data_IF_697066633207
#
_entry.id   IF_697066633207
#
_cell.length_a   1.000
_cell.length_b   1.000
_cell.length_c   1.000
_cell.angle_alpha   90.00
_cell.angle_beta   90.00
_cell.angle_gamma   90.00
#
_symmetry.space_group_name_H-M   'P 1'
#
loop_
_entity.id
_entity.type
_entity.pdbx_description
1 polymer ?
#
# COMPACT_ATOMS: atom_id res chain seq x y z
N UNK A 1 37.18 -63.34 -11.98
CA UNK A 1 35.97 -63.74 -11.76
C UNK A 1 35.82 -63.63 -9.70
N UNK A 2 34.92 -62.85 -9.12
CA UNK A 2 34.04 -61.91 -9.06
C UNK A 2 34.30 -60.53 -8.98
N UNK A 3 32.62 -59.64 -9.59
CA UNK A 3 33.58 -57.98 -9.61
C UNK A 3 32.02 -58.12 -8.33
N UNK A 4 32.60 -57.53 -7.08
CA UNK A 4 31.98 -56.89 -5.89
C UNK A 4 31.47 -55.64 -6.63
N UNK A 5 30.33 -55.12 -7.19
CA UNK A 5 29.34 -53.89 -7.20
C UNK A 5 28.65 -53.44 -5.59
N UNK A 6 29.09 -52.68 -5.26
CA UNK A 6 28.62 -51.85 -3.87
C UNK A 6 27.64 -51.13 -4.58
N UNK A 7 26.42 -50.83 -4.61
CA UNK A 7 25.14 -50.27 -4.87
C UNK A 7 25.22 -49.45 -4.01
N UNK A 8 25.62 -47.82 -3.89
CA UNK A 8 25.51 -46.81 -2.78
C UNK A 8 23.75 -46.43 -3.17
N UNK A 9 23.15 -46.25 -1.77
CA UNK A 9 21.82 -45.95 -2.17
C UNK A 9 21.76 -44.36 -1.59
N UNK A 10 21.78 -43.30 -2.56
CA UNK A 10 21.41 -42.40 -1.87
C UNK A 10 20.23 -41.75 -1.59
N UNK A 11 19.41 -41.64 -0.63
CA UNK A 11 18.43 -41.34 0.23
C UNK A 11 18.25 -39.89 0.30
N UNK A 12 18.02 -39.28 -1.01
CA UNK A 12 17.04 -37.79 -0.91
C UNK A 12 16.41 -37.75 -0.21
N UNK A 13 16.31 -37.03 0.97
CA UNK A 13 15.19 -36.59 1.79
C UNK A 13 14.35 -35.40 1.23
N UNK A 14 13.82 -35.41 0.53
CA UNK A 14 12.91 -34.24 -0.17
C UNK A 14 12.43 -33.89 1.41
N UNK A 15 12.60 -32.78 1.82
CA UNK A 15 11.88 -32.04 2.76
C UNK A 15 10.61 -31.14 2.00
N UNK A 16 9.94 -31.61 1.72
CA UNK A 16 8.33 -30.84 1.60
C UNK A 16 8.09 -30.43 2.64
N UNK A 17 8.32 -29.23 2.51
CA UNK A 17 7.83 -28.27 3.68
C UNK A 17 6.40 -27.51 3.06
N UNK A 18 5.60 -28.66 3.83
CA UNK A 18 4.18 -27.99 3.77
C UNK A 18 4.40 -26.90 4.55
N UNK A 19 4.25 -25.62 3.51
CA UNK A 19 3.73 -24.20 4.33
C UNK A 19 2.57 -24.31 4.04
N UNK A 20 1.68 -24.48 5.15
CA UNK A 20 0.25 -24.28 5.34
C UNK A 20 -0.09 -22.77 4.49
N UNK A 21 -0.54 -22.88 3.55
CA UNK A 21 -1.41 -21.60 3.15
C UNK A 21 -1.91 -21.28 3.86
N UNK A 22 -1.93 -19.94 4.71
CA UNK A 22 -2.40 -19.11 5.15
C UNK A 22 -3.07 -18.32 4.35
N UNK A 23 -5.03 -18.08 4.70
CA UNK A 23 -5.85 -17.37 4.01
C UNK A 23 -5.26 -15.85 3.97
N UNK A 24 -5.62 -15.44 2.54
CA UNK A 24 -5.18 -14.17 2.49
C UNK A 24 -5.77 -12.77 3.43
N UNK A 25 -5.30 -11.84 3.79
CA UNK A 25 -6.04 -11.14 4.41
C UNK A 25 -6.81 -9.77 3.42
N UNK A 26 -7.71 -9.90 2.62
CA UNK A 26 -8.22 -9.20 2.01
C UNK A 26 -8.92 -7.92 2.20
N UNK A 27 -8.88 -6.25 2.67
CA UNK A 27 -9.56 -5.41 2.72
C UNK A 27 -9.87 -4.67 1.21
N UNK A 28 -11.18 -4.30 1.11
CA UNK A 28 -11.58 -3.68 0.11
C UNK A 28 -12.65 -2.49 0.84
N UNK A 29 -12.19 -1.09 0.44
CA UNK A 29 -12.68 0.20 0.51
C UNK A 29 -13.69 0.77 -0.81
N UNK A 30 -14.52 1.13 -0.24
CA UNK A 30 -15.99 1.80 -1.57
C UNK A 30 -15.14 2.96 -2.35
N UNK A 31 -13.93 3.64 -1.65
CA UNK A 31 -13.48 4.79 -2.29
C UNK A 31 -12.14 4.50 -2.22
N UNK A 32 -11.57 4.81 -3.42
CA UNK A 32 -9.97 4.86 -3.18
C UNK A 32 -9.44 6.43 -3.00
N UNK A 33 -9.87 7.34 -2.75
CA UNK A 33 -9.53 8.62 -2.38
C UNK A 33 -10.43 9.70 -2.30
N UNK A 34 -10.37 10.01 -0.68
CA UNK A 34 -11.47 11.12 0.11
C UNK A 34 -11.37 12.69 -0.49
N UNK A 35 -9.68 12.72 -0.85
CA UNK A 35 -9.79 14.30 -0.93
C UNK A 35 -8.84 14.28 -2.40
N UNK A 36 -8.56 13.29 -3.13
CA UNK A 36 -8.50 13.59 -4.79
C UNK A 36 -9.92 13.52 -5.83
N UNK A 37 -10.05 14.58 -6.52
CA UNK A 37 -10.80 14.73 -7.30
C UNK A 37 -11.08 14.12 -8.09
N UNK A 38 -12.04 13.10 -8.05
CA UNK A 38 -11.97 12.19 -9.11
C UNK A 38 -12.04 10.70 -9.27
N UNK A 39 -11.13 10.19 -7.91
CA UNK A 39 -10.65 8.88 -7.79
C UNK A 39 -11.74 8.37 -6.41
N UNK A 40 -12.93 8.00 -7.14
CA UNK A 40 -14.08 7.44 -6.41
C UNK A 40 -14.04 6.12 -6.83
N UNK A 41 -13.34 5.61 -7.66
CA UNK A 41 -13.28 4.01 -7.93
C UNK A 41 -12.36 3.32 -5.98
N UNK A 42 -13.28 2.00 -6.28
CA UNK A 42 -13.19 1.10 -4.79
C UNK A 42 -11.15 0.72 -5.06
N UNK A 43 -11.03 0.73 -3.87
CA UNK A 43 -9.46 0.67 -3.76
C UNK A 43 -9.19 -1.02 -3.25
N UNK A 44 -8.44 -1.89 -3.35
CA UNK A 44 -8.01 -3.42 -2.58
C UNK A 44 -7.03 -3.58 -1.95
N UNK A 45 -6.85 -3.92 -1.19
CA UNK A 45 -5.52 -4.09 -0.51
C UNK A 45 -5.72 -6.00 0.15
N UNK A 46 -4.14 -6.47 -0.56
CA UNK A 46 -4.00 -8.07 0.11
C UNK A 46 -2.86 -8.39 0.80
N UNK A 47 -3.17 -8.57 1.97
CA UNK A 47 -1.90 -9.18 2.42
C UNK A 47 -1.79 -11.02 2.29
N UNK A 48 -0.96 -11.18 1.66
CA UNK A 48 -0.52 -12.59 1.48
C UNK A 48 0.69 -13.27 2.04
N UNK A 49 0.93 -14.08 3.09
CA UNK A 49 1.52 -14.50 3.97
C UNK A 49 1.14 -14.82 5.41
N UNK A 50 2.22 -15.22 6.34
CA UNK A 50 1.71 -15.41 7.58
C UNK A 50 3.13 -14.69 8.67
N UNK A 51 3.88 -14.61 9.17
CA UNK A 51 4.80 -13.37 9.38
C UNK A 51 5.20 -12.57 8.66
N UNK A 52 5.57 -12.97 7.72
CA UNK A 52 6.08 -12.56 6.57
C UNK A 52 5.57 -12.63 5.27
N UNK A 53 6.13 -11.88 4.02
CA UNK A 53 4.47 -12.00 2.79
C UNK A 53 4.84 -10.70 2.13
N UNK A 54 3.30 -11.07 1.30
CA UNK A 54 3.15 -9.34 0.20
C UNK A 54 2.19 -8.93 0.46
N UNK A 55 2.32 -7.17 0.49
CA UNK A 55 0.93 -6.30 1.18
C UNK A 55 0.66 -6.12 -0.97
N UNK A 56 -0.26 -6.27 -1.23
CA UNK A 56 -0.77 -5.13 -2.76
C UNK A 56 -1.65 -4.55 -2.81
N UNK A 57 -2.01 -3.22 -3.52
CA UNK A 57 -2.85 -2.33 -3.00
C UNK A 57 -2.65 -2.17 -4.68
N UNK A 58 -4.15 -2.39 -5.06
CA UNK A 58 -4.81 -2.25 -6.40
C UNK A 58 -6.31 -1.33 -6.76
N UNK A 59 -6.17 -0.28 -7.59
CA UNK A 59 -7.41 0.29 -8.25
C UNK A 59 -7.12 1.10 -9.19
N UNK A 60 -7.75 1.81 -10.00
CA UNK A 60 -7.54 2.13 -11.28
C UNK A 60 -6.51 3.36 -11.47
N UNK A 61 -5.92 4.28 -10.67
CA UNK A 61 -4.74 4.81 -9.82
C UNK A 61 -3.87 4.29 -9.41
N UNK A 62 -4.26 3.37 -8.53
CA UNK A 62 -2.47 2.47 -7.75
C UNK A 62 -2.65 1.10 -8.13
N UNK A 63 -1.47 0.68 -8.44
CA UNK A 63 -1.11 -0.41 -8.56
C UNK A 63 0.23 -0.55 -7.94
N UNK A 64 0.69 -1.16 -7.13
CA UNK A 64 2.04 -1.79 -6.32
C UNK A 64 1.82 -2.94 -5.38
N UNK A 65 2.87 -3.75 -5.68
CA UNK A 65 3.40 -4.98 -4.46
C UNK A 65 4.41 -4.64 -3.80
N UNK A 66 4.74 -5.08 -2.53
CA UNK A 66 5.72 -4.55 -1.58
C UNK A 66 5.98 -5.72 -0.83
N UNK A 67 7.05 -6.50 -0.06
CA UNK A 67 7.06 -7.33 0.66
C UNK A 67 6.44 -6.30 1.99
N UNK A 68 6.18 -7.33 3.59
CA UNK A 68 5.52 -7.02 4.34
C UNK A 68 5.73 -8.08 5.42
N UNK A 69 5.48 -7.71 6.77
CA UNK A 69 5.35 -8.10 7.63
C UNK A 69 4.22 -8.13 8.62
N UNK A 70 4.00 -9.31 8.98
CA UNK A 70 2.94 -9.27 9.82
C UNK A 70 3.24 -9.01 11.45
N UNK A 71 2.56 -8.41 12.52
CA UNK A 71 3.11 -7.89 14.08
C UNK A 71 1.94 -7.91 14.47
N UNK A 72 1.87 -8.60 15.77
CA UNK A 72 0.27 -8.60 16.63
C UNK A 72 0.94 -8.04 18.05
N UNK A 73 0.44 -6.90 18.72
CA UNK A 73 0.75 -6.36 20.03
C UNK A 73 -0.88 -6.05 20.91
N UNK A 74 -0.33 -5.40 21.78
CA UNK A 74 -1.58 -4.75 22.91
C UNK A 74 -1.61 -3.84 22.74
N UNK A 75 -3.12 -2.91 22.43
CA UNK A 75 -2.73 -1.79 22.48
C UNK A 75 -4.22 -1.23 23.55
N UNK A 76 -4.13 -0.06 24.12
CA UNK A 76 -5.71 0.42 24.94
C UNK A 76 -6.36 1.22 24.15
N UNK A 77 -7.77 0.19 24.13
CA UNK A 77 -8.61 1.21 23.69
C UNK A 77 -9.80 0.97 24.76
N UNK A 78 -10.37 2.69 24.68
CA UNK A 78 -11.05 2.82 25.54
C UNK A 78 -10.98 2.31 27.24
N UNK A 79 -9.20 2.36 27.89
CA UNK A 79 -9.04 1.02 28.84
C UNK A 79 -9.64 -0.07 29.02
N UNK A 80 -9.42 -0.46 27.29
CA UNK A 80 -9.66 -1.84 27.65
C UNK A 80 -8.06 -2.41 26.60
N UNK A 81 -7.38 -3.75 27.04
CA UNK A 81 -6.57 -4.19 26.10
C UNK A 81 -6.84 -5.43 24.74
N UNK A 82 -6.88 -4.91 23.82
CA UNK A 82 -6.94 -5.32 22.47
C UNK A 82 -5.60 -5.68 22.39
N UNK A 83 -6.09 -7.14 21.43
CA UNK A 83 -5.05 -7.44 20.19
C UNK A 83 -5.20 -6.25 19.41
N UNK A 84 -3.83 -6.16 18.37
CA UNK A 84 -4.10 -5.40 17.30
C UNK A 84 -3.53 -6.00 16.39
N UNK A 85 -3.40 -6.45 14.79
CA UNK A 85 -2.85 -7.14 13.76
C UNK A 85 -2.54 -5.63 13.40
N UNK A 86 -1.02 -6.09 12.28
CA UNK A 86 -0.53 -4.87 11.59
C UNK A 86 0.29 -5.55 10.45
N UNK A 87 -0.07 -5.31 9.13
CA UNK A 87 0.25 -5.90 8.18
C UNK A 87 1.44 -4.91 7.65
N UNK A 88 2.73 -4.70 7.78
CA UNK A 88 3.29 -3.25 7.31
C UNK A 88 4.20 -4.02 6.17
N UNK A 89 4.03 -3.02 5.06
CA UNK A 89 5.08 -3.11 3.83
C UNK A 89 5.57 -1.75 3.75
N UNK A 90 7.17 -1.61 3.16
CA UNK A 90 7.68 -0.55 2.18
C UNK A 90 8.57 -0.46 1.88
N UNK A 91 8.78 -0.56 0.29
CA UNK A 91 10.18 -0.82 -0.54
C UNK A 91 9.85 -0.04 -1.90
N UNK A 92 11.05 0.16 -2.11
CA UNK A 92 10.78 0.76 -4.07
C UNK A 92 10.23 -0.26 -5.11
N UNK A 93 9.69 0.30 -5.74
CA UNK A 93 8.83 -0.02 -6.90
C UNK A 93 8.27 0.28 -7.96
N UNK A 94 7.55 -0.01 -8.35
CA UNK A 94 6.34 0.88 -9.58
C UNK A 94 5.00 0.64 -9.02
N UNK A 95 4.64 1.91 -9.43
CA UNK A 95 3.26 2.12 -9.15
C UNK A 95 2.63 3.02 -10.03
N UNK A 96 1.24 3.43 -10.82
CA UNK A 96 0.69 4.13 -11.26
C UNK A 96 0.82 5.53 -10.62
N UNK A 97 1.41 6.76 -10.89
CA UNK A 97 1.18 7.63 -10.68
C UNK A 97 0.87 8.73 -11.33
N UNK A 98 -0.21 9.97 -11.34
CA UNK A 98 -0.26 10.95 -11.89
C UNK A 98 1.39 11.71 -12.86
N UNK A 99 1.29 11.99 -14.21
CA UNK A 99 2.45 12.37 -15.27
C UNK A 99 3.18 13.46 -14.31
N UNK A 100 4.19 13.26 -14.06
CA UNK A 100 5.05 14.48 -13.68
C UNK A 100 5.16 15.89 -14.49
N UNK A 101 5.24 15.95 -15.68
CA UNK A 101 5.19 17.54 -16.36
C UNK A 101 3.69 17.51 -16.39
N UNK A 102 3.04 17.30 -16.68
CA UNK A 102 1.23 17.49 -16.61
C UNK A 102 0.79 17.68 -15.55
N UNK A 103 1.37 17.21 -14.08
CA UNK A 103 0.82 17.43 -12.98
C UNK A 103 1.61 18.69 -12.68
N UNK A 104 2.98 19.21 -12.75
CA UNK A 104 3.46 20.56 -12.38
C UNK A 104 3.00 21.45 -13.50
N UNK A 105 2.69 21.13 -14.60
CA UNK A 105 1.75 22.31 -15.40
C UNK A 105 0.46 22.41 -15.06
N UNK A 106 -0.32 21.48 -14.52
CA UNK A 106 -1.49 22.07 -13.89
C UNK A 106 -1.45 22.87 -12.54
N UNK A 107 -0.16 22.02 -11.77
CA UNK A 107 0.05 22.82 -10.26
C UNK A 107 0.19 24.48 -10.63
N UNK A 108 1.07 24.74 -12.02
CA UNK A 108 1.53 26.05 -12.10
C UNK A 108 0.33 27.11 -12.97
N UNK A 109 -0.57 26.34 -13.31
CA UNK A 109 -1.59 26.99 -13.69
C UNK A 109 -3.16 27.39 -12.78
N UNK A 110 -2.89 26.47 -11.63
CA UNK A 110 -4.14 26.69 -10.76
C UNK A 110 -2.87 28.07 -9.28
N UNK A 111 -2.19 28.28 -9.54
CA UNK A 111 -1.51 29.05 -8.47
C UNK A 111 -1.31 30.54 -9.15
N UNK A 112 -2.16 31.82 -8.02
CA UNK A 112 -1.88 32.81 -8.95
C UNK A 112 -0.60 33.24 -8.20
N UNK A 113 0.36 34.11 -8.85
CA UNK A 113 2.15 34.66 -8.49
C UNK A 113 1.68 34.94 -7.40
N UNK A 114 1.26 35.15 -6.12
CA UNK A 114 1.34 35.63 -5.37
C UNK A 114 1.65 34.24 -4.00
N UNK A 115 0.73 33.12 -4.80
CA UNK A 115 0.80 32.00 -4.06
C UNK A 115 2.06 30.90 -4.65
N UNK A 116 2.94 31.29 -5.53
CA UNK A 116 4.12 30.46 -5.90
C UNK A 116 4.46 29.99 -4.87
N UNK A 117 4.67 30.31 -3.52
CA UNK A 117 5.59 30.16 -2.72
C UNK A 117 5.08 29.93 -1.43
N UNK A 118 3.98 29.71 -1.50
CA UNK A 118 2.40 29.31 -0.55
C UNK A 118 2.28 27.42 -0.47
N UNK A 119 2.92 27.37 0.58
CA UNK A 119 3.05 25.55 0.80
C UNK A 119 1.52 24.84 0.84
N UNK A 120 0.76 25.69 1.43
CA UNK A 120 -0.86 25.43 1.16
C UNK A 120 -1.42 25.09 -0.06
N UNK A 121 -1.60 27.18 -0.72
CA UNK A 121 -1.77 27.05 -1.92
C UNK A 121 -1.29 25.59 -3.01
N UNK A 122 0.35 25.59 -2.86
CA UNK A 122 0.86 24.26 -3.76
C UNK A 122 0.24 23.21 -3.10
N UNK A 123 -0.29 22.63 -1.80
CA UNK A 123 -0.91 21.45 -1.60
C UNK A 123 -2.43 21.78 -2.51
N UNK A 124 -2.96 22.15 -1.96
CA UNK A 124 -4.72 22.59 -2.50
C UNK A 124 -4.48 22.43 -3.94
N UNK A 125 -3.58 22.86 -4.38
CA UNK A 125 -3.52 23.02 -6.10
C UNK A 125 -2.63 21.43 -6.24
N UNK A 126 -2.00 20.73 -5.76
CA UNK A 126 -1.47 19.43 -5.93
C UNK A 126 -2.71 18.34 -5.92
N UNK A 127 -3.93 18.51 -5.37
CA UNK A 127 -5.02 17.63 -4.76
C UNK A 127 -6.13 17.69 -6.23
N UNK A 128 -6.38 18.87 -6.50
CA UNK A 128 -6.97 19.53 -7.42
C UNK A 128 -6.51 18.89 -8.75
N UNK A 129 -5.18 18.45 -8.94
CA UNK A 129 -4.62 18.12 -10.58
C UNK A 129 -4.34 16.90 -10.61
N UNK A 130 -4.26 16.00 -9.38
CA UNK A 130 -3.51 14.61 -9.06
C UNK A 130 -4.49 14.12 -10.16
N UNK A 131 -5.75 13.85 -9.99
CA UNK A 131 -7.04 13.18 -10.54
C UNK A 131 -7.51 13.58 -11.62
N UNK A 132 -6.63 15.04 -12.57
CA UNK A 132 -6.96 15.59 -13.55
C UNK A 132 -6.09 15.09 -14.77
N UNK A 133 -4.88 14.83 -14.65
CA UNK A 133 -4.08 14.28 -15.37
C UNK A 133 -3.51 12.75 -15.64
N UNK A 134 -3.13 12.56 -17.16
CA UNK A 134 -2.51 11.12 -16.88
C UNK A 134 -2.17 10.67 -16.02
N UNK A 135 -2.34 9.24 -15.27
CA UNK A 135 -1.61 8.33 -14.79
C UNK A 135 -0.73 7.57 -15.33
N UNK A 136 0.35 7.60 -15.14
CA UNK A 136 1.65 6.60 -15.32
C UNK A 136 2.32 5.86 -14.44
N UNK A 137 3.14 4.56 -15.11
CA UNK A 137 3.88 3.98 -14.75
C UNK A 137 5.30 4.15 -14.16
N UNK A 138 5.44 4.55 -12.97
CA UNK A 138 6.77 5.60 -12.21
C UNK A 138 7.63 4.52 -11.65
N UNK A 139 8.64 4.71 -11.19
CA UNK A 139 9.42 4.04 -9.81
C UNK A 139 8.82 5.11 -8.41
N UNK A 140 8.44 3.98 -7.63
CA UNK A 140 7.96 4.76 -6.36
C UNK A 140 8.88 4.69 -5.00
N UNK A 141 9.25 5.43 -4.13
CA UNK A 141 8.67 4.35 -2.95
C UNK A 141 7.83 4.49 -2.19
N UNK A 142 6.48 2.88 -2.32
CA UNK A 142 5.52 2.60 -1.89
C UNK A 142 5.47 2.19 -0.30
N UNK A 143 4.25 2.90 0.16
CA UNK A 143 4.21 1.71 1.48
C UNK A 143 2.43 1.54 1.86
N UNK A 144 2.38 0.84 2.62
CA UNK A 144 1.08 0.12 2.86
C UNK A 144 0.68 -0.19 4.02
N UNK A 145 -0.29 0.00 4.65
CA UNK A 145 -0.44 -1.05 6.29
C UNK A 145 -1.81 -1.43 6.00
N UNK A 146 -2.37 -2.62 6.33
CA UNK A 146 -3.78 -2.78 7.12
C UNK A 146 -3.30 -3.18 8.76
N UNK A 147 -4.02 -2.30 9.04
CA UNK A 147 -4.30 -2.72 11.02
C UNK A 147 -5.62 -3.21 11.01
N UNK A 148 -5.80 -4.17 11.86
CA UNK A 148 -6.92 -4.77 12.52
C UNK A 148 -7.11 -4.32 13.49
N UNK A 149 -8.64 -3.59 14.52
CA UNK A 149 -8.58 -3.45 15.61
C UNK A 149 -10.18 -4.07 15.96
N UNK A 150 -10.45 -3.83 17.12
CA UNK A 150 -11.63 -3.96 17.29
C UNK A 150 -12.43 -2.51 17.82
N UNK A 151 -13.04 -1.66 16.90
CA UNK A 151 -12.83 -0.34 17.30
C UNK A 151 -14.71 -0.06 17.86
N UNK A 152 -15.52 -0.59 17.48
CA UNK A 152 -16.63 0.12 17.79
C UNK A 152 -17.59 -1.62 18.36
N UNK A 153 -16.81 -3.04 17.99
CA UNK A 153 -17.19 -4.59 18.56
C UNK A 153 -15.86 -4.88 19.38
N UNK A 154 -15.79 -5.04 20.09
CA UNK A 154 -15.33 -5.78 20.71
C UNK A 154 -14.90 -7.69 20.24
N UNK A 155 -16.04 -7.86 19.52
CA UNK A 155 -15.62 -8.99 18.70
C UNK A 155 -15.22 -9.12 17.40
N UNK A 156 -15.44 -7.84 16.91
CA UNK A 156 -15.37 -7.93 15.11
C UNK A 156 -13.93 -6.91 14.76
N UNK A 157 -12.90 -7.67 13.86
CA UNK A 157 -11.76 -6.93 14.06
C UNK A 157 -12.50 -5.69 12.20
N UNK A 158 -11.83 -4.92 13.01
CA UNK A 158 -12.05 -3.76 11.28
C UNK A 158 -10.89 -3.36 11.24
N UNK A 159 -11.03 -3.00 9.59
CA UNK A 159 -9.46 -2.39 9.31
C UNK A 159 -9.43 -1.26 9.11
N UNK A 160 -7.87 -0.52 9.35
CA UNK A 160 -7.91 0.90 9.41
C UNK A 160 -6.56 0.44 8.21
N UNK A 161 -6.61 1.39 6.82
CA UNK A 161 -5.70 1.24 6.00
C UNK A 161 -4.73 2.56 5.58
N UNK A 162 -3.72 2.63 5.46
CA UNK A 162 -2.78 3.86 4.98
C UNK A 162 -1.92 3.03 3.81
N UNK A 163 -1.62 4.17 2.47
CA UNK A 163 -1.16 3.82 1.63
C UNK A 163 -0.45 4.83 1.18
N UNK A 164 0.82 5.32 0.56
CA UNK A 164 1.15 6.79 0.46
C UNK A 164 2.10 5.97 -0.61
N UNK A 165 2.82 6.62 -1.82
CA UNK A 165 3.35 6.77 -2.51
C UNK A 165 4.41 7.93 -2.91
N UNK A 166 5.58 7.61 -2.73
CA UNK A 166 6.35 8.81 -3.22
C UNK A 166 7.62 8.56 -4.92
N UNK A 167 7.67 9.39 -5.74
CA UNK A 167 8.08 9.51 -6.90
C UNK A 167 9.71 9.17 -6.52
N UNK A 168 10.60 8.56 -7.23
CA UNK A 168 11.91 8.43 -7.16
C UNK A 168 12.59 9.12 -8.35
N UNK A 169 13.42 10.23 -7.48
CA UNK A 169 14.02 11.49 -8.47
C UNK A 169 13.57 12.47 -9.03
N UNK A 170 11.74 12.63 -8.81
CA UNK A 170 11.14 13.87 -8.76
C UNK A 170 11.27 14.44 -8.19
N UNK A 171 11.02 16.16 -7.79
CA UNK A 171 10.69 16.93 -7.36
C UNK A 171 9.52 17.71 -7.98
N UNK A 172 8.92 18.33 -7.08
CA UNK A 172 7.60 19.03 -7.04
C UNK A 172 8.58 20.44 -7.64
N UNK A 173 7.71 21.54 -8.48
CA UNK A 173 8.32 22.84 -8.67
C UNK A 173 9.56 23.90 -7.52
N UNK A 174 8.73 23.47 -6.40
CA UNK A 174 8.87 24.21 -5.11
C UNK A 174 10.15 23.41 -4.54
N UNK A 175 10.67 22.26 -5.20
CA UNK A 175 11.84 21.96 -4.85
C UNK A 175 11.62 20.77 -3.59
N UNK A 176 10.54 20.17 -2.98
CA UNK A 176 10.13 18.97 -2.14
C UNK A 176 10.26 17.65 -3.00
N UNK A 177 10.35 16.60 -1.76
CA UNK A 177 9.56 15.84 -2.97
C UNK A 177 8.32 15.49 -2.57
N UNK A 178 7.41 14.71 -4.05
CA UNK A 178 6.04 14.88 -3.94
C UNK A 178 6.04 12.97 -3.51
N UNK A 179 5.00 13.46 -2.52
CA UNK A 179 4.29 12.36 -1.95
C UNK A 179 2.73 12.28 -2.00
N UNK A 180 2.42 11.22 -2.44
CA UNK A 180 0.70 11.37 -2.63
C UNK A 180 0.36 10.07 -1.39
N UNK A 181 -0.15 10.61 -0.34
CA UNK A 181 -1.15 9.67 0.30
C UNK A 181 -2.59 9.63 -0.22
N UNK A 182 -2.54 8.18 -0.30
CA UNK A 182 -3.65 7.58 -0.51
C UNK A 182 -4.84 7.51 1.01
N UNK A 183 -6.04 7.89 1.11
CA UNK A 183 -6.69 7.85 2.48
C UNK A 183 -8.05 7.34 1.63
N UNK A 184 -8.25 5.77 1.63
CA UNK A 184 -9.30 5.33 1.20
C UNK A 184 -10.72 5.84 1.89
N UNK A 185 -11.56 5.95 1.39
CA UNK A 185 -13.08 6.20 2.07
C UNK A 185 -13.76 5.55 1.90
N UNK A 186 -15.31 5.38 2.52
CA UNK A 186 -16.22 4.79 2.86
C UNK A 186 -15.97 3.37 3.50
N UNK A 187 -16.94 2.70 3.62
CA UNK A 187 -16.83 1.75 4.67
C UNK A 187 -15.42 0.58 4.44
N UNK A 188 -14.25 0.85 4.73
CA UNK A 188 -13.17 -0.62 4.55
C UNK A 188 -13.83 -1.79 4.88
N UNK A 189 -13.46 -2.63 4.16
CA UNK A 189 -14.22 -4.22 4.95
C UNK A 189 -13.21 -5.35 4.83
N UNK A 190 -12.89 -6.13 5.61
CA UNK A 190 -12.27 -7.45 5.39
C UNK A 190 -13.39 -8.38 4.35
N UNK A 191 -12.77 -8.77 3.18
CA UNK A 191 -13.62 -9.51 2.67
C UNK A 191 -13.33 -10.58 2.80
N UNK A 192 -14.32 -11.75 3.49
CA UNK A 192 -14.36 -13.09 3.42
C UNK A 192 -14.06 -13.65 1.68
#
# INVERSE_FOLDING_TARGET
>A
MIHGFKTLIVTTVVVESLASAQAATVVKCETEDTFIEGWKSPITLTYTGGDTGELSVTSDHVNFTVPAHLTKDQTDLQGTKVERITMLGTAQTTSNMPEPAALNTCIAGELKPQQQTDTDAQANAFLKCAGKVPSVQVPVTAHAMIMLLPIDDPGKLEPIVQTSRQYLGVKSPWGGDILLETIPGGDCKLSE
#
